data_IF_965257174036
#
_entry.id   IF_965257174036
#
_cell.length_a   1.000
_cell.length_b   1.000
_cell.length_c   1.000
_cell.angle_alpha   90.00
_cell.angle_beta   90.00
_cell.angle_gamma   90.00
#
_symmetry.space_group_name_H-M   'P 1'
#
loop_
_entity.id
_entity.type
_entity.pdbx_description
1 polymer ?
2 polymer ?
3 water ?
#
# COMPACT_ATOMS: atom_id res chain seq x y z
N UNK A 11 -4.87 -9.12 -17.59
CA UNK A 11 -5.22 -8.80 -16.21
C UNK A 11 -4.58 -9.77 -15.20
N UNK A 12 -4.02 -9.21 -14.13
CA UNK A 12 -3.39 -10.00 -13.07
C UNK A 12 -4.43 -10.30 -11.99
N UNK A 13 -4.41 -11.54 -11.50
CA UNK A 13 -5.32 -11.94 -10.43
C UNK A 13 -4.60 -11.75 -9.09
N UNK A 14 -4.93 -10.67 -8.40
CA UNK A 14 -4.22 -10.37 -7.17
C UNK A 14 -4.68 -11.22 -5.98
N UNK A 15 -5.75 -12.01 -6.11
CA UNK A 15 -6.13 -12.93 -5.04
C UNK A 15 -4.98 -13.87 -4.66
N UNK A 16 -4.01 -14.06 -5.56
CA UNK A 16 -2.88 -14.95 -5.30
C UNK A 16 -2.01 -14.48 -4.12
N UNK A 17 -1.84 -13.17 -3.97
CA UNK A 17 -0.68 -12.76 -3.19
C UNK A 17 -1.02 -12.61 -1.70
N UNK A 18 -0.13 -13.02 -0.82
CA UNK A 18 -0.44 -12.98 0.63
C UNK A 18 -0.55 -11.57 1.21
N UNK A 19 -0.35 -10.55 0.38
CA UNK A 19 -0.52 -9.14 0.78
C UNK A 19 -1.80 -8.50 0.25
N UNK A 20 -2.64 -9.21 -0.51
CA UNK A 20 -3.86 -8.64 -1.06
C UNK A 20 -5.04 -8.93 -0.13
N UNK A 21 -5.65 -7.87 0.40
CA UNK A 21 -6.79 -8.02 1.30
C UNK A 21 -8.12 -7.78 0.64
N UNK A 22 -8.18 -7.61 -0.68
CA UNK A 22 -9.47 -7.33 -1.29
C UNK A 22 -10.06 -6.00 -0.81
N UNK A 23 -11.39 -5.91 -0.97
CA UNK A 23 -12.16 -4.73 -0.59
C UNK A 23 -12.34 -4.74 0.93
N UNK A 24 -11.69 -3.79 1.62
CA UNK A 24 -11.73 -3.75 3.07
C UNK A 24 -11.65 -2.31 3.54
N UNK A 25 -12.40 -1.99 4.60
CA UNK A 25 -12.53 -0.62 5.11
C UNK A 25 -11.29 -0.19 5.88
N UNK A 26 -11.14 1.13 6.05
CA UNK A 26 -9.98 1.68 6.73
C UNK A 26 -9.92 1.23 8.19
N UNK A 27 -11.06 1.26 8.90
CA UNK A 27 -11.04 0.91 10.31
C UNK A 27 -10.66 -0.55 10.52
N UNK A 28 -11.25 -1.45 9.70
CA UNK A 28 -10.93 -2.88 9.78
C UNK A 28 -9.44 -3.13 9.57
N UNK A 29 -8.80 -2.31 8.73
CA UNK A 29 -7.38 -2.46 8.43
C UNK A 29 -6.52 -2.08 9.63
N UNK A 30 -6.91 -1.02 10.35
CA UNK A 30 -6.15 -0.63 11.55
C UNK A 30 -6.40 -1.59 12.70
N UNK A 31 -7.57 -2.21 12.74
CA UNK A 31 -7.79 -3.28 13.73
C UNK A 31 -6.96 -4.52 13.38
N UNK A 32 -6.77 -4.78 12.09
CA UNK A 32 -6.07 -6.00 11.68
C UNK A 32 -4.55 -5.84 11.77
N UNK A 33 -4.02 -4.67 11.45
CA UNK A 33 -2.57 -4.47 11.37
C UNK A 33 -1.94 -3.99 12.67
N UNK A 34 -2.74 -3.53 13.65
CA UNK A 34 -2.15 -2.89 14.83
C UNK A 34 -1.29 -3.85 15.66
N UNK A 35 -1.58 -5.15 15.58
CA UNK A 35 -0.91 -6.16 16.41
C UNK A 35 0.37 -6.72 15.79
N UNK A 36 0.85 -6.15 14.69
CA UNK A 36 1.99 -6.67 13.92
C UNK A 36 3.16 -5.70 13.94
N UNK A 37 4.33 -6.21 13.54
CA UNK A 37 5.56 -5.45 13.51
C UNK A 37 5.58 -4.43 12.38
N UNK A 38 6.41 -3.40 12.55
CA UNK A 38 6.51 -2.34 11.55
C UNK A 38 7.07 -2.90 10.25
N UNK A 39 6.46 -2.52 9.15
CA UNK A 39 6.76 -3.09 7.85
C UNK A 39 5.75 -4.11 7.38
N UNK A 40 4.81 -4.49 8.24
CA UNK A 40 3.70 -5.32 7.81
C UNK A 40 2.73 -4.45 7.00
N UNK A 41 2.32 -4.96 5.84
CA UNK A 41 1.51 -4.19 4.90
C UNK A 41 0.47 -5.09 4.26
N UNK A 42 -0.47 -4.42 3.59
CA UNK A 42 -1.51 -5.05 2.77
C UNK A 42 -1.95 -4.05 1.72
N UNK A 43 -2.30 -4.55 0.54
CA UNK A 43 -2.97 -3.76 -0.49
C UNK A 43 -4.46 -4.08 -0.40
N UNK A 44 -5.29 -3.07 -0.25
CA UNK A 44 -6.73 -3.29 -0.17
C UNK A 44 -7.44 -2.42 -1.21
N UNK A 45 -8.68 -2.78 -1.50
CA UNK A 45 -9.47 -1.94 -2.40
C UNK A 45 -10.30 -0.99 -1.54
N UNK A 46 -10.42 0.25 -1.97
CA UNK A 46 -11.05 1.27 -1.17
C UNK A 46 -12.57 1.13 -1.31
N UNK A 47 -13.30 0.85 -0.23
CA UNK A 47 -14.75 0.66 -0.39
C UNK A 47 -15.47 1.87 -0.93
N UNK A 48 -14.89 3.07 -0.84
CA UNK A 48 -15.58 4.24 -1.37
C UNK A 48 -15.23 4.55 -2.82
N UNK A 49 -14.13 4.00 -3.35
CA UNK A 49 -13.75 4.19 -4.75
C UNK A 49 -13.56 2.83 -5.40
N UNK A 50 -14.56 2.38 -6.16
CA UNK A 50 -14.48 1.06 -6.77
C UNK A 50 -13.30 1.00 -7.74
N UNK A 51 -12.54 -0.08 -7.64
CA UNK A 51 -11.38 -0.33 -8.49
C UNK A 51 -10.26 0.68 -8.23
N UNK A 52 -10.21 1.29 -7.04
CA UNK A 52 -9.04 2.05 -6.60
C UNK A 52 -8.51 1.44 -5.30
N UNK A 53 -7.18 1.37 -5.20
CA UNK A 53 -6.49 0.60 -4.18
C UNK A 53 -5.67 1.49 -3.26
N UNK A 54 -5.27 0.90 -2.14
CA UNK A 54 -4.50 1.58 -1.11
C UNK A 54 -3.50 0.60 -0.52
N UNK A 55 -2.29 1.10 -0.25
CA UNK A 55 -1.30 0.40 0.54
C UNK A 55 -1.49 0.83 1.99
N UNK A 56 -1.77 -0.14 2.86
CA UNK A 56 -1.85 0.10 4.28
C UNK A 56 -0.64 -0.56 4.90
N UNK A 57 0.08 0.16 5.76
CA UNK A 57 1.32 -0.37 6.34
C UNK A 57 1.46 0.13 7.77
N UNK A 58 1.75 -0.80 8.69
CA UNK A 58 2.00 -0.44 10.08
C UNK A 58 3.38 0.17 10.20
N UNK A 59 3.47 1.25 10.98
CA UNK A 59 4.73 1.92 11.23
C UNK A 59 4.52 2.83 12.44
N UNK A 60 5.48 2.80 13.37
CA UNK A 60 5.43 3.65 14.56
C UNK A 60 4.10 3.49 15.29
N UNK A 61 3.66 2.24 15.42
CA UNK A 61 2.44 1.89 16.15
C UNK A 61 1.18 2.55 15.57
N UNK A 62 1.26 3.05 14.33
CA UNK A 62 0.09 3.58 13.66
C UNK A 62 0.05 3.04 12.24
N UNK A 63 -1.16 2.79 11.76
CA UNK A 63 -1.37 2.25 10.43
C UNK A 63 -1.49 3.43 9.46
N UNK A 64 -0.48 3.59 8.59
CA UNK A 64 -0.49 4.60 7.56
C UNK A 64 -1.15 4.07 6.29
N UNK A 65 -1.78 4.97 5.54
CA UNK A 65 -2.52 4.62 4.32
C UNK A 65 -2.08 5.51 3.17
N UNK A 66 -1.81 4.87 2.03
CA UNK A 66 -1.31 5.53 0.82
C UNK A 66 -2.21 5.16 -0.36
N UNK A 67 -2.80 6.17 -1.00
CA UNK A 67 -3.52 5.98 -2.27
C UNK A 67 -2.63 5.43 -3.38
N UNK A 68 -3.12 4.42 -4.10
CA UNK A 68 -2.55 4.02 -5.38
C UNK A 68 -3.31 4.77 -6.48
N UNK A 69 -2.64 5.74 -7.09
CA UNK A 69 -3.19 6.52 -8.19
C UNK A 69 -3.02 5.73 -9.48
N UNK A 70 -4.05 5.80 -10.35
CA UNK A 70 -3.98 5.31 -11.72
C UNK A 70 -4.28 6.48 -12.66
N UNK A 71 -3.32 6.82 -13.52
CA UNK A 71 -3.51 7.96 -14.39
C UNK A 71 -2.73 7.75 -15.67
N UNK A 72 -3.37 8.03 -16.80
CA UNK A 72 -2.71 7.89 -18.10
C UNK A 72 -1.99 6.55 -18.21
N UNK A 73 -2.63 5.51 -17.69
CA UNK A 73 -2.19 4.12 -17.79
C UNK A 73 -0.95 3.82 -16.96
N UNK A 74 -0.58 4.70 -16.03
CA UNK A 74 0.44 4.41 -15.03
C UNK A 74 -0.20 4.13 -13.69
N UNK A 75 0.45 3.26 -12.93
CA UNK A 75 0.11 2.95 -11.54
C UNK A 75 1.21 3.54 -10.66
N UNK A 76 0.84 4.40 -9.71
CA UNK A 76 1.87 5.04 -8.90
C UNK A 76 1.29 5.52 -7.59
N UNK A 77 2.16 5.63 -6.57
CA UNK A 77 1.80 6.27 -5.30
C UNK A 77 2.47 7.63 -5.12
N UNK A 78 3.49 7.93 -5.92
CA UNK A 78 4.01 9.29 -6.11
C UNK A 78 4.14 9.51 -7.61
N UNK A 79 3.95 10.76 -8.04
CA UNK A 79 4.09 11.08 -9.46
C UNK A 79 5.50 10.87 -9.96
N UNK A 80 6.49 10.79 -9.04
CA UNK A 80 7.90 10.74 -9.40
C UNK A 80 8.44 9.33 -9.64
N UNK A 81 7.60 8.30 -9.59
CA UNK A 81 7.99 6.92 -9.85
C UNK A 81 6.74 6.14 -10.27
N UNK A 82 6.73 5.65 -11.51
CA UNK A 82 5.52 5.06 -12.09
C UNK A 82 5.76 3.64 -12.58
N UNK A 83 4.67 2.87 -12.63
CA UNK A 83 4.73 1.45 -12.93
C UNK A 83 3.61 1.09 -13.91
N UNK A 84 3.80 -0.03 -14.63
CA UNK A 84 2.76 -0.54 -15.54
C UNK A 84 1.64 -1.25 -14.81
N UNK A 85 1.88 -1.71 -13.60
CA UNK A 85 0.92 -2.57 -12.92
C UNK A 85 1.06 -2.38 -11.42
N UNK A 86 0.02 -2.77 -10.69
CA UNK A 86 0.08 -2.76 -9.24
C UNK A 86 1.11 -3.76 -8.73
N UNK A 87 1.16 -4.95 -9.34
CA UNK A 87 2.16 -5.92 -8.91
C UNK A 87 3.57 -5.37 -9.04
N UNK A 88 3.88 -4.68 -10.15
CA UNK A 88 5.23 -4.14 -10.26
C UNK A 88 5.45 -3.03 -9.25
N UNK A 89 4.41 -2.26 -8.92
CA UNK A 89 4.56 -1.24 -7.89
C UNK A 89 4.98 -1.88 -6.58
N UNK A 90 4.13 -2.77 -6.06
CA UNK A 90 4.42 -3.52 -4.84
C UNK A 90 5.80 -4.17 -4.90
N UNK A 91 6.15 -4.80 -6.03
CA UNK A 91 7.42 -5.51 -6.14
C UNK A 91 8.59 -4.53 -6.06
N UNK A 92 8.40 -3.30 -6.54
CA UNK A 92 9.50 -2.36 -6.38
C UNK A 92 9.62 -1.94 -4.93
N UNK A 93 8.50 -1.67 -4.28
CA UNK A 93 8.60 -1.16 -2.91
C UNK A 93 8.82 -2.25 -1.87
N UNK A 94 8.80 -3.53 -2.25
CA UNK A 94 9.27 -4.59 -1.37
C UNK A 94 10.78 -4.54 -1.16
N UNK A 95 11.50 -3.90 -2.06
CA UNK A 95 12.95 -3.88 -1.99
C UNK A 95 13.52 -2.50 -1.74
N UNK A 96 12.80 -1.44 -2.10
CA UNK A 96 13.27 -0.06 -1.97
C UNK A 96 12.36 0.68 -1.02
N UNK A 97 12.94 1.29 0.02
CA UNK A 97 12.15 1.97 1.03
C UNK A 97 11.31 3.09 0.44
N UNK A 98 10.14 3.30 1.06
CA UNK A 98 9.25 4.41 0.76
C UNK A 98 9.87 5.76 1.10
N UNK A 99 11.06 5.78 1.73
CA UNK A 99 11.73 7.04 2.08
C UNK A 99 11.84 7.98 0.89
N UNK A 100 12.17 7.43 -0.30
CA UNK A 100 12.51 8.24 -1.45
C UNK A 100 11.35 9.11 -1.91
N UNK A 101 10.14 8.89 -1.37
CA UNK A 101 9.02 9.78 -1.64
C UNK A 101 8.08 9.94 -0.46
N UNK A 102 8.35 9.31 0.69
CA UNK A 102 7.60 9.50 1.93
C UNK A 102 8.61 9.51 3.09
N UNK A 103 9.30 10.64 3.26
CA UNK A 103 10.26 10.79 4.36
C UNK A 103 9.63 10.57 5.72
N UNK A 104 8.30 10.64 5.81
CA UNK A 104 7.52 10.32 6.99
C UNK A 104 7.53 8.83 7.35
N UNK A 105 8.16 7.98 6.51
CA UNK A 105 7.83 6.56 6.45
C UNK A 105 8.96 5.71 5.88
N UNK A 106 10.07 5.58 6.61
CA UNK A 106 11.27 4.90 6.12
C UNK A 106 11.15 3.41 6.40
N UNK A 107 10.61 2.67 5.45
CA UNK A 107 10.49 1.22 5.53
C UNK A 107 10.09 0.70 4.16
N UNK A 108 10.53 -0.51 3.85
CA UNK A 108 10.05 -1.20 2.67
C UNK A 108 8.78 -1.96 3.03
N UNK A 109 8.15 -2.53 2.01
CA UNK A 109 6.99 -3.41 2.22
C UNK A 109 7.54 -4.79 2.58
N UNK A 110 7.79 -4.98 3.87
CA UNK A 110 8.60 -6.09 4.35
C UNK A 110 7.81 -7.38 4.51
N UNK A 111 6.62 -7.29 5.11
CA UNK A 111 5.91 -8.48 5.57
C UNK A 111 4.47 -8.38 5.15
N UNK A 112 3.99 -9.20 4.22
CA UNK A 112 2.56 -9.23 3.91
C UNK A 112 1.79 -9.75 5.11
N UNK A 113 0.58 -9.21 5.31
CA UNK A 113 -0.12 -9.42 6.58
C UNK A 113 -0.60 -10.85 6.80
N UNK A 114 -0.66 -11.67 5.74
CA UNK A 114 -1.06 -13.08 5.90
C UNK A 114 0.14 -13.98 6.23
N UNK A 115 1.03 -13.53 7.10
CA UNK A 115 2.23 -14.28 7.48
C UNK A 115 2.01 -14.95 8.82
N UNK B 2 -4.60 14.28 0.77
CA UNK B 2 -5.47 14.50 1.93
C UNK B 2 -6.21 13.22 2.34
N UNK B 3 -6.35 13.00 3.65
CA UNK B 3 -6.99 11.81 4.19
C UNK B 3 -6.02 10.64 4.26
N UNK B 4 -5.21 10.51 3.21
CA UNK B 4 -4.20 9.45 3.09
C UNK B 4 -2.83 10.00 3.46
N UNK B 5 -1.76 9.54 2.80
CA UNK B 5 -0.44 10.14 2.99
C UNK B 5 -0.02 10.94 1.77
N UNK B 6 0.74 12.02 1.97
CA UNK B 6 1.16 12.82 0.82
C UNK B 6 2.64 12.57 0.49
N UNK B 7 2.98 12.46 -0.79
CA UNK B 7 4.36 12.19 -1.18
C UNK B 7 5.30 13.35 -0.87
N UNK B 8 6.60 13.04 -0.94
CA UNK B 8 7.69 13.98 -0.66
C UNK B 8 7.61 14.48 0.79
#
# INVERSE_FOLDING_TARGET
GSHMSRPPSREIDYTAYPWFAGNMERQQTDNLLKSHASGTYLIRERPAEAERFAISIKFNDEVKHIKVVEKDNWIHITEAKKFDSLLELVEYYQCHSLKESFKQLDTTLKYPYKSRE
QNGYENPT
#
